data_IF_347663324212
#
_entry.id   IF_347663324212
#
_cell.length_a   1.000
_cell.length_b   1.000
_cell.length_c   1.000
_cell.angle_alpha   90.00
_cell.angle_beta   90.00
_cell.angle_gamma   90.00
#
_symmetry.space_group_name_H-M   'P 1'
#
loop_
_entity.id
_entity.type
_entity.pdbx_description
1 polymer ?
#
# COMPACT_ATOMS: atom_id res chain seq x y z
N UNK A 1 -4.47 3.01 -19.40
CA UNK A 1 -4.50 2.89 -17.96
C UNK A 1 -4.87 3.83 -17.11
N UNK A 2 -5.87 3.94 -16.29
CA UNK A 2 -6.47 5.03 -15.98
C UNK A 2 -6.05 4.87 -14.41
N UNK A 3 -5.54 6.53 -14.04
CA UNK A 3 -5.16 6.65 -12.95
C UNK A 3 -5.79 7.67 -12.09
N UNK A 4 -6.41 7.68 -11.09
CA UNK A 4 -6.97 7.61 -10.00
C UNK A 4 -6.49 8.35 -8.87
N UNK A 5 -6.61 10.06 -9.03
CA UNK A 5 -6.02 11.11 -7.87
C UNK A 5 -6.77 11.47 -7.20
N UNK A 6 -6.21 11.06 -5.87
CA UNK A 6 -6.76 11.86 -4.63
C UNK A 6 -7.42 13.22 -4.91
N UNK A 7 -8.83 13.33 -4.66
CA UNK A 7 -9.23 15.10 -4.62
C UNK A 7 -9.39 15.52 -6.08
N UNK A 8 -9.18 14.65 -7.43
CA UNK A 8 -9.76 15.05 -8.75
C UNK A 8 -10.57 13.97 -9.54
N UNK A 9 -11.72 14.51 -9.60
CA UNK A 9 -13.00 13.51 -10.27
C UNK A 9 -12.63 12.94 -11.85
N UNK A 10 -11.69 13.28 -12.66
CA UNK A 10 -10.92 13.03 -13.90
C UNK A 10 -9.38 12.25 -13.19
N UNK A 11 -10.03 10.90 -13.88
CA UNK A 11 -8.85 9.86 -14.21
C UNK A 11 -7.98 10.33 -15.26
N UNK A 12 -6.51 10.46 -14.98
CA UNK A 12 -5.59 10.78 -16.14
C UNK A 12 -5.71 9.55 -16.95
N UNK A 13 -5.37 9.10 -18.16
CA UNK A 13 -5.37 8.60 -19.06
C UNK A 13 -3.86 8.44 -19.53
N UNK A 14 -3.36 6.92 -19.14
CA UNK A 14 -1.69 7.19 -19.62
C UNK A 14 -1.23 5.98 -20.73
N UNK A 15 -0.50 6.07 -21.69
CA UNK A 15 -0.27 5.16 -22.64
C UNK A 15 0.82 3.84 -22.38
N UNK A 16 0.96 3.97 -20.83
CA UNK A 16 2.06 3.00 -20.05
C UNK A 16 1.47 1.74 -19.94
N UNK A 17 2.52 0.40 -19.82
CA UNK A 17 2.10 -0.75 -19.47
C UNK A 17 1.87 -1.14 -17.93
N UNK A 18 1.03 -1.54 -17.35
CA UNK A 18 1.42 -1.98 -16.11
C UNK A 18 2.42 -2.16 -15.54
N UNK A 19 3.29 -3.22 -15.99
CA UNK A 19 4.34 -3.44 -15.75
C UNK A 19 5.88 -1.93 -15.42
N UNK A 20 5.43 -0.87 -16.49
CA UNK A 20 5.92 -0.18 -16.26
C UNK A 20 5.91 0.80 -15.43
N UNK A 21 4.18 1.05 -15.11
CA UNK A 21 4.06 1.93 -13.61
C UNK A 21 4.60 1.10 -12.68
N UNK A 22 4.66 -0.58 -12.50
CA UNK A 22 5.28 -1.19 -11.42
C UNK A 22 6.27 -1.08 -11.16
N UNK A 23 7.07 -0.81 -11.90
CA UNK A 23 8.72 -0.50 -11.76
C UNK A 23 8.84 0.70 -11.48
N UNK A 24 7.91 1.89 -11.87
CA UNK A 24 8.52 3.64 -11.64
C UNK A 24 7.41 3.75 -10.27
N UNK A 25 6.77 3.14 -9.81
CA UNK A 25 5.89 3.37 -8.41
C UNK A 25 6.62 2.42 -7.13
N UNK A 26 6.91 2.70 -5.77
CA UNK A 26 7.84 2.70 -4.81
C UNK A 26 6.61 1.31 -4.14
N UNK A 27 7.01 0.12 -4.47
CA UNK A 27 6.76 -1.15 -4.03
C UNK A 27 6.39 -1.24 -2.72
N UNK A 28 6.40 -0.08 -1.53
CA UNK A 28 6.41 0.19 -0.50
C UNK A 28 5.55 0.97 -0.53
N UNK A 29 4.52 1.60 -0.71
CA UNK A 29 3.54 2.59 -0.86
C UNK A 29 2.16 1.58 -1.90
N UNK A 30 2.84 1.57 -3.02
CA UNK A 30 1.63 0.83 -3.90
C UNK A 30 1.85 -0.56 -4.09
N UNK A 31 0.50 -1.22 -3.65
CA UNK A 31 0.18 -2.56 -4.08
C UNK A 31 -0.51 -2.75 -5.27
N UNK A 32 -0.43 -3.91 -6.13
CA UNK A 32 -1.28 -4.63 -7.31
C UNK A 32 -2.43 -5.55 -6.42
N UNK A 33 -3.32 -4.99 -6.72
CA UNK A 33 -4.64 -5.99 -5.69
C UNK A 33 -5.54 -6.49 -6.91
N UNK A 34 -5.31 -6.06 -8.67
CA UNK A 34 -5.68 -7.00 -9.58
C UNK A 34 -4.83 -7.17 -10.67
N UNK A 35 -5.09 -7.82 -11.14
CA UNK A 35 -4.21 -8.23 -13.02
C UNK A 35 -4.60 -6.35 -13.57
N UNK A 36 -4.98 -5.72 -13.72
CA UNK A 36 -5.72 -4.24 -13.90
C UNK A 36 -5.38 -3.09 -13.58
N UNK A 37 -4.86 -3.50 -11.72
CA UNK A 37 -5.49 -2.35 -10.82
C UNK A 37 -4.04 -2.32 -10.08
N UNK A 38 -3.42 -0.94 -9.93
CA UNK A 38 -2.36 -1.30 -8.71
C UNK A 38 -3.14 0.19 -7.71
N UNK A 39 -2.96 0.02 -6.47
CA UNK A 39 -3.69 0.77 -5.11
C UNK A 39 -2.79 1.45 -4.61
N UNK A 40 -2.57 2.72 -3.91
CA UNK A 40 -2.00 3.32 -3.05
C UNK A 40 -2.31 2.64 -1.46
N UNK A 41 -1.62 1.76 -0.60
CA UNK A 41 -2.09 1.35 0.01
C UNK A 41 -2.27 2.39 1.59
N UNK A 42 -1.60 3.38 1.16
CA UNK A 42 -1.45 4.87 2.42
C UNK A 42 -2.78 5.83 2.28
N UNK A 43 -3.77 5.21 1.01
CA UNK A 43 -4.45 6.37 0.85
C UNK A 43 -5.76 5.37 1.20
N UNK A 44 -6.00 4.46 1.28
CA UNK A 44 -7.51 3.40 1.75
C UNK A 44 -8.20 3.57 2.63
N UNK A 45 -9.64 4.71 2.16
CA UNK A 45 -10.33 4.80 3.16
C UNK A 45 -11.03 3.80 3.59
N UNK A 46 -11.49 2.69 3.37
CA UNK A 46 -12.49 1.62 3.63
C UNK A 46 -11.94 0.48 3.06
N UNK A 47 -11.22 -1.20 3.82
CA UNK A 47 -11.76 -2.06 3.23
C UNK A 47 -12.47 -2.76 3.64
N UNK A 48 -13.26 -3.34 2.53
CA UNK A 48 -14.96 -4.39 2.66
C UNK A 48 -14.66 -5.66 2.07
N UNK A 49 -14.18 -7.14 2.88
CA UNK A 49 -14.01 -8.27 2.53
C UNK A 49 -12.31 -8.62 1.35
N UNK A 50 -13.45 -7.75 -0.03
CA UNK A 50 -12.65 -8.19 -1.50
C UNK A 50 -13.07 -7.14 -2.03
N UNK A 51 -13.02 -5.46 -1.89
CA UNK A 51 -13.61 -4.24 -2.18
C UNK A 51 -12.64 -3.03 -1.47
N UNK A 52 -11.72 -2.58 -1.92
CA UNK A 52 -11.44 -1.28 -1.58
C UNK A 52 -12.21 -0.03 -1.83
N UNK A 53 -12.13 0.67 -1.11
CA UNK A 53 -12.92 2.05 -1.29
C UNK A 53 -12.29 2.81 -0.72
N UNK A 54 -12.05 4.21 -2.34
CA UNK A 54 -11.08 5.08 -2.07
C UNK A 54 -12.42 6.42 -2.21
N UNK A 55 -12.52 6.71 -1.51
CA UNK A 55 -13.85 7.92 -1.64
C UNK A 55 -15.16 7.45 -2.04
N UNK A 56 -15.45 7.59 -3.13
CA UNK A 56 -16.41 7.27 -4.08
C UNK A 56 -16.04 6.16 -4.90
N UNK A 57 -14.88 5.63 -5.39
CA UNK A 57 -14.54 4.61 -5.97
C UNK A 57 -14.14 3.08 -5.60
N UNK A 58 -15.18 2.43 -5.79
CA UNK A 58 -14.99 0.98 -5.73
C UNK A 58 -13.76 0.14 -6.36
N UNK A 59 -12.96 -0.53 -5.80
CA UNK A 59 -12.10 -0.96 -6.65
C UNK A 59 -12.09 -2.49 -6.29
N UNK A 60 -12.21 -3.57 -6.97
CA UNK A 60 -12.54 -5.25 -6.80
C UNK A 60 -11.08 -5.59 -6.32
N UNK A 61 -11.00 -6.32 -5.32
CA UNK A 61 -10.00 -7.22 -5.51
C UNK A 61 -10.08 -8.43 -5.30
N UNK A 62 -8.80 -9.22 -6.75
CA UNK A 62 -8.66 -10.37 -6.67
C UNK A 62 -8.54 -11.24 -6.08
N UNK A 63 -9.31 -12.74 -5.72
CA UNK A 63 -8.63 -13.45 -4.00
C UNK A 63 -7.21 -13.47 -4.08
N UNK A 64 -6.32 -14.15 -5.58
CA UNK A 64 -5.20 -14.01 -5.30
C UNK A 64 -4.08 -12.93 -4.97
N UNK A 65 -4.57 -12.01 -4.93
CA UNK A 65 -3.81 -10.90 -4.52
C UNK A 65 -4.65 -10.63 -3.18
N UNK A 66 -5.70 -11.14 -2.59
CA UNK A 66 -6.23 -10.70 -0.99
C UNK A 66 -5.18 -11.25 0.09
N UNK A 67 -4.56 -12.21 -0.35
CA UNK A 67 -3.90 -12.45 0.89
C UNK A 67 -2.23 -11.73 1.18
N UNK A 68 -1.74 -11.36 0.45
CA UNK A 68 -0.54 -10.49 -0.50
C UNK A 68 -1.06 -9.24 0.45
N UNK A 69 -2.14 -8.73 0.08
CA UNK A 69 -2.59 -7.12 0.55
C UNK A 69 -2.69 -7.10 2.17
N UNK A 70 -3.76 -8.35 2.61
CA UNK A 70 -4.05 -8.61 4.01
C UNK A 70 -2.51 -8.65 4.76
N UNK A 71 -2.03 -9.13 4.55
CA UNK A 71 -0.53 -9.53 4.83
C UNK A 71 -0.11 -8.38 5.59
N UNK A 72 0.11 -7.00 4.25
CA UNK A 72 0.74 -5.93 3.99
C UNK A 72 0.38 -4.98 5.01
N UNK A 73 -1.31 -4.86 4.80
CA UNK A 73 -1.82 -4.25 6.32
C UNK A 73 -1.46 -4.34 7.20
N UNK A 74 -1.51 -5.78 7.60
CA UNK A 74 -1.82 -6.15 8.83
C UNK A 74 -0.05 -5.66 9.55
N UNK A 75 0.94 -5.82 8.97
CA UNK A 75 1.94 -5.46 9.03
C UNK A 75 2.22 -4.31 9.41
N UNK A 76 1.36 -3.12 8.61
CA UNK A 76 1.52 -1.61 8.95
C UNK A 76 0.60 -1.48 10.06
N UNK A 77 -0.36 -1.82 10.69
CA UNK A 77 -1.37 -1.90 11.52
C UNK A 77 -0.79 -1.73 12.51
N UNK A 78 0.12 -2.63 13.28
CA UNK A 78 0.99 -2.85 14.18
C UNK A 78 2.18 -1.89 14.49
N UNK A 79 2.54 -1.26 14.01
CA UNK A 79 3.66 -0.13 13.79
C UNK A 79 3.72 0.95 14.41
N UNK A 80 2.85 1.55 14.18
CA UNK A 80 2.83 3.49 14.36
C UNK A 80 2.39 3.73 15.87
N UNK A 81 2.45 3.79 17.08
CA UNK A 81 2.70 3.65 18.26
C UNK A 81 3.74 3.54 18.88
N UNK A 82 5.33 3.21 18.35
CA UNK A 82 6.65 3.51 19.36
C UNK A 82 7.25 4.57 18.45
N UNK A 83 7.42 5.92 18.35
CA UNK A 83 8.51 6.44 18.62
C UNK A 83 8.37 7.73 19.50
N UNK A 84 9.31 7.46 20.23
CA UNK A 84 9.46 9.17 21.38
C UNK A 84 10.32 8.32 22.44
N UNK A 85 12.05 8.67 22.24
CA UNK A 85 12.28 8.87 24.03
C UNK A 85 13.59 7.81 24.25
N UNK A 86 14.87 8.52 24.39
CA UNK A 86 16.09 7.82 24.62
C UNK A 86 17.17 6.89 23.89
N UNK A 87 18.20 7.11 23.25
CA UNK A 87 19.38 8.26 24.04
C UNK A 87 20.13 7.26 24.70
N UNK A 88 21.35 6.73 23.96
CA UNK A 88 22.65 6.70 24.71
C UNK A 88 23.02 5.77 25.49
N UNK A 89 23.47 4.51 25.27
CA UNK A 89 25.13 3.90 25.90
C UNK A 89 25.29 2.69 25.42
N UNK A 90 26.01 2.73 24.42
CA UNK A 90 27.66 2.24 25.21
C UNK A 90 27.58 0.92 25.59
N UNK A 91 28.40 -0.21 25.80
CA UNK A 91 29.02 -0.96 25.79
C UNK A 91 28.45 -1.87 26.77
N UNK A 92 28.40 -3.60 26.32
CA UNK A 92 29.37 -5.00 26.69
C UNK A 92 28.82 -5.63 25.79
N UNK A 93 29.72 -6.34 25.04
CA UNK A 93 30.77 -7.51 25.69
C UNK A 93 29.98 -8.91 26.75
N UNK A 94 30.79 -10.12 26.17
CA UNK A 94 30.60 -11.50 26.97
C UNK A 94 29.42 -12.09 26.61
N UNK A 95 28.93 -13.76 26.92
CA UNK A 95 29.85 -14.41 26.73
C UNK A 95 28.86 -15.64 26.06
N UNK A 96 29.00 -17.20 25.84
CA UNK A 96 30.43 -17.77 25.43
C UNK A 96 30.25 -18.26 24.57
#
# INVERSE_FOLDING_TARGET
>A
MKIYLEGQDKSVMTFMSMKQIEKRLPESKFLRVHRSYIVNTSKITVIKRNRILFGKTVVPVNDSYKAAFSEYISGRLISNTKNDGDTSASSDSEEE
#
